data_IF_770808233205
#
_entry.id   IF_770808233205
#
_cell.length_a   1.000
_cell.length_b   1.000
_cell.length_c   1.000
_cell.angle_alpha   90.00
_cell.angle_beta   90.00
_cell.angle_gamma   90.00
#
_symmetry.space_group_name_H-M   'P 1'
#
loop_
_entity.id
_entity.type
_entity.pdbx_description
1 polymer ?
#
# COMPACT_ATOMS: atom_id res chain seq x y z
N UNK A 1 -6.03 23.41 24.27
CA UNK A 1 -5.72 22.53 23.51
C UNK A 1 -4.26 21.87 23.18
N UNK A 2 -3.28 21.80 23.88
CA UNK A 2 -2.00 21.69 23.44
C UNK A 2 -2.08 20.46 22.38
N UNK A 3 -0.56 20.69 21.11
CA UNK A 3 -0.30 19.61 20.15
C UNK A 3 -0.04 18.06 21.33
N UNK A 4 -0.34 17.21 20.19
CA UNK A 4 0.17 15.90 21.16
C UNK A 4 0.89 15.53 20.28
N UNK A 5 2.12 14.46 20.66
CA UNK A 5 3.44 13.96 20.89
C UNK A 5 3.22 12.63 20.37
N UNK A 6 3.03 11.31 19.56
CA UNK A 6 3.12 10.41 19.36
C UNK A 6 4.75 9.76 18.72
N UNK A 7 4.99 9.19 19.79
CA UNK A 7 6.31 8.31 19.66
C UNK A 7 6.68 7.14 19.66
N UNK A 8 6.59 5.85 18.32
CA UNK A 8 6.09 4.93 18.32
C UNK A 8 7.27 4.06 17.59
N UNK A 9 7.40 2.74 17.62
CA UNK A 9 8.08 1.54 16.54
C UNK A 9 6.59 1.27 15.42
N UNK A 10 6.55 1.34 14.35
CA UNK A 10 6.19 0.71 13.30
C UNK A 10 6.59 -0.48 12.61
N UNK A 11 5.91 -1.86 12.71
CA UNK A 11 5.93 -3.25 11.90
C UNK A 11 5.60 -3.33 11.06
N UNK A 12 5.41 -3.79 9.85
CA UNK A 12 4.93 -4.33 9.41
C UNK A 12 5.05 -5.74 8.56
N UNK A 13 3.87 -6.63 8.45
CA UNK A 13 3.90 -7.88 7.94
C UNK A 13 2.99 -7.92 6.31
N UNK A 14 3.47 -8.40 5.28
CA UNK A 14 2.84 -8.25 4.07
C UNK A 14 2.76 -9.95 3.90
N UNK A 15 1.31 -10.10 3.75
CA UNK A 15 1.38 -11.64 3.02
C UNK A 15 0.56 -11.68 1.72
N UNK A 16 1.83 -12.05 0.65
CA UNK A 16 1.50 -11.91 -0.79
C UNK A 16 0.31 -13.15 -1.14
N UNK A 17 0.26 -14.67 -0.23
CA UNK A 17 -0.46 -15.33 -0.81
C UNK A 17 -2.37 -15.01 -0.44
N UNK A 18 -2.05 -14.20 0.55
CA UNK A 18 -3.78 -13.62 0.95
C UNK A 18 -3.86 -12.13 0.60
N UNK A 19 -3.11 -11.63 -0.13
CA UNK A 19 -2.78 -10.13 -0.94
C UNK A 19 -3.08 -9.48 0.18
N UNK A 20 -2.42 -9.69 1.35
CA UNK A 20 -2.87 -8.88 2.89
C UNK A 20 -1.55 -8.54 3.60
N UNK A 21 -2.12 -6.79 3.99
CA UNK A 21 -1.03 -6.91 4.90
C UNK A 21 -1.27 -6.60 6.68
N UNK A 22 -0.55 -6.38 7.66
CA UNK A 22 -0.61 -5.64 9.08
C UNK A 22 0.06 -4.91 9.03
N UNK A 23 -0.43 -3.89 9.51
CA UNK A 23 0.70 -2.58 10.22
C UNK A 23 0.42 -2.68 11.47
N UNK A 24 1.19 -2.87 12.53
CA UNK A 24 1.50 -2.61 13.89
C UNK A 24 2.06 -1.74 14.63
N UNK A 25 1.91 -0.72 15.14
CA UNK A 25 2.65 0.94 15.90
C UNK A 25 2.25 0.86 17.12
N UNK A 26 2.92 0.60 18.49
CA UNK A 26 3.18 0.52 19.69
C UNK A 26 3.90 1.99 20.29
N UNK A 27 3.67 2.33 21.19
CA UNK A 27 4.00 3.36 21.68
C UNK A 27 5.81 2.84 22.29
N UNK A 28 7.06 3.48 21.94
CA UNK A 28 8.05 3.30 22.84
C UNK A 28 8.11 4.21 24.34
N UNK A 29 8.93 3.73 25.00
CA UNK A 29 9.42 4.59 26.61
C UNK A 29 9.91 5.46 26.71
N UNK A 30 9.79 6.60 27.26
CA UNK A 30 9.70 7.70 27.80
C UNK A 30 11.39 7.78 28.03
N UNK A 31 12.31 6.84 28.57
CA UNK A 31 13.66 6.95 28.45
C UNK A 31 13.91 6.94 27.66
N UNK A 32 14.02 6.61 26.51
CA UNK A 32 14.15 6.76 25.06
C UNK A 32 14.57 7.46 24.51
N UNK A 33 13.32 8.75 24.95
CA UNK A 33 13.15 9.87 24.37
C UNK A 33 12.95 10.73 25.47
N UNK A 34 13.90 12.08 25.74
CA UNK A 34 13.37 12.78 26.62
C UNK A 34 12.03 14.13 26.43
N UNK A 35 11.53 14.00 27.25
CA UNK A 35 10.36 15.23 27.08
C UNK A 35 10.50 16.55 26.89
N UNK A 36 10.00 17.08 26.26
CA UNK A 36 9.95 18.73 25.64
C UNK A 36 8.38 19.31 26.45
N UNK A 37 8.56 20.23 26.73
CA UNK A 37 7.79 21.14 27.67
C UNK A 37 6.56 21.60 26.66
N UNK A 38 6.76 22.10 25.11
CA UNK A 38 5.94 21.90 24.26
C UNK A 38 4.46 21.23 23.75
N UNK A 39 5.08 19.92 23.77
CA UNK A 39 3.74 18.99 23.48
C UNK A 39 3.64 18.05 24.15
N UNK A 40 2.22 17.48 24.47
CA UNK A 40 1.77 16.85 25.48
C UNK A 40 2.05 15.03 24.91
N UNK A 41 3.10 14.33 25.61
CA UNK A 41 3.92 12.93 24.92
C UNK A 41 2.78 12.07 25.31
N UNK A 42 2.15 11.55 24.31
CA UNK A 42 0.95 10.30 23.98
C UNK A 42 2.18 9.17 24.76
N UNK A 43 1.73 8.52 25.66
CA UNK A 43 2.32 7.35 26.22
C UNK A 43 2.11 6.12 26.11
N UNK A 44 0.62 5.94 26.34
CA UNK A 44 -0.05 5.53 25.98
C UNK A 44 -0.88 5.00 24.26
N UNK A 45 -0.26 4.69 23.31
CA UNK A 45 -0.34 4.12 21.96
C UNK A 45 -0.70 2.97 21.27
N UNK A 46 -1.27 2.65 21.13
CA UNK A 46 -0.96 1.23 19.94
C UNK A 46 -2.13 1.05 18.92
N UNK A 47 -2.16 0.91 17.83
CA UNK A 47 -2.60 0.71 16.78
C UNK A 47 -2.23 -0.61 15.83
N UNK A 48 -3.18 -0.95 15.36
CA UNK A 48 -3.05 -1.86 14.33
C UNK A 48 -4.05 -2.08 13.12
N UNK A 49 -3.34 -1.55 12.07
CA UNK A 49 -4.53 -1.59 10.47
C UNK A 49 -4.10 -3.12 9.91
N UNK A 50 -5.04 -3.84 9.13
CA UNK A 50 -5.33 -4.20 8.20
C UNK A 50 -5.63 -3.88 7.34
N UNK A 51 -4.84 -4.23 6.14
CA UNK A 51 -5.00 -4.09 4.78
C UNK A 51 -5.39 -5.01 3.88
N UNK A 52 -6.36 -5.08 2.85
CA UNK A 52 -6.59 -6.84 1.99
C UNK A 52 -6.77 -5.87 0.80
N UNK A 53 -6.11 -6.03 -0.50
CA UNK A 53 -6.44 -5.52 -1.49
C UNK A 53 -7.72 -6.84 -2.41
N UNK A 54 -7.80 -6.66 -3.33
CA UNK A 54 -9.29 -7.17 -3.75
C UNK A 54 -8.74 -8.27 -4.36
N UNK A 55 -7.48 -8.58 -5.14
CA UNK A 55 -7.27 -9.26 -5.90
C UNK A 55 -5.66 -9.60 -6.04
N UNK A 56 -5.17 -8.54 -6.09
CA UNK A 56 -3.60 -7.98 -6.15
C UNK A 56 -3.03 -6.92 -5.63
N UNK A 57 -1.67 -6.49 -4.86
CA UNK A 57 -1.55 -5.04 -4.66
C UNK A 57 -1.58 -3.96 -5.63
N UNK A 58 -1.21 -4.59 -6.67
CA UNK A 58 -1.42 -3.48 -7.93
C UNK A 58 -2.79 -3.24 -8.71
N UNK A 59 -4.02 -3.71 -8.41
CA UNK A 59 -5.43 -3.36 -8.63
C UNK A 59 -5.63 -2.30 -7.44
N UNK A 60 -6.72 -1.38 -8.37
CA UNK A 60 -7.27 -0.11 -7.77
C UNK A 60 -8.40 -1.14 -6.57
N UNK A 61 -8.51 -0.40 -5.53
CA UNK A 61 -8.84 -0.32 -4.07
C UNK A 61 -8.52 -1.42 -3.31
N UNK A 62 -8.67 -1.11 -1.89
CA UNK A 62 -8.77 -2.25 -0.67
C UNK A 62 -9.35 -2.33 0.41
N UNK A 63 -9.43 -3.21 1.48
CA UNK A 63 -10.02 -3.10 2.20
C UNK A 63 -9.69 -2.42 3.53
N UNK A 64 -10.08 -1.87 4.50
CA UNK A 64 -8.67 -1.56 5.22
C UNK A 64 -9.73 -1.60 6.96
N UNK A 65 -9.13 -1.69 8.20
CA UNK A 65 -9.69 -1.62 9.36
C UNK A 65 -8.50 -1.30 10.19
N UNK A 66 -8.52 -0.38 10.74
CA UNK A 66 -7.36 -0.01 11.31
C UNK A 66 -8.32 0.47 13.03
N UNK A 67 -7.74 -0.23 13.89
CA UNK A 67 -8.30 -0.57 15.68
C UNK A 67 -6.69 0.21 16.02
N UNK A 68 -7.36 1.27 16.77
CA UNK A 68 -6.54 1.93 17.74
C UNK A 68 -6.97 1.98 18.93
N UNK A 69 -6.12 2.34 19.74
CA UNK A 69 -6.13 2.96 21.31
C UNK A 69 -5.32 3.77 22.10
N UNK A 70 -5.85 4.94 22.36
CA UNK A 70 -4.47 5.93 22.80
C UNK A 70 -5.58 7.02 24.21
N UNK A 71 -3.78 6.80 24.79
CA UNK A 71 -4.57 7.82 26.05
C UNK A 71 -3.86 9.63 25.57
N UNK A 72 -5.19 10.31 25.40
CA UNK A 72 -4.46 11.73 25.01
C UNK A 72 -4.31 12.59 26.00
N UNK A 73 -4.12 12.19 27.10
CA UNK A 73 -3.68 12.87 28.56
C UNK A 73 -4.61 14.40 28.81
N UNK A 74 -5.77 13.57 28.50
CA UNK A 74 -6.60 14.68 28.29
C UNK A 74 -8.24 14.76 28.31
N UNK A 75 -9.11 15.04 29.17
CA UNK A 75 -10.64 14.92 28.92
C UNK A 75 -11.15 15.62 27.52
N UNK A 76 -11.47 14.81 26.54
CA UNK A 76 -11.96 15.36 25.50
C UNK A 76 -13.17 15.57 25.28
N UNK A 77 -13.68 17.11 25.31
CA UNK A 77 -15.37 16.92 25.77
C UNK A 77 -16.19 16.22 24.35
N UNK A 78 -17.18 15.54 25.15
CA UNK A 78 -18.35 14.98 23.99
C UNK A 78 -18.82 15.42 22.71
N UNK A 79 -18.83 16.63 22.93
CA UNK A 79 -19.58 17.31 21.22
C UNK A 79 -18.17 17.89 20.61
N UNK A 80 -17.20 17.53 20.95
CA UNK A 80 -16.06 17.63 20.06
C UNK A 80 -15.40 15.72 19.75
N UNK A 81 -15.66 14.46 20.25
CA UNK A 81 -15.33 13.62 19.93
C UNK A 81 -17.15 13.08 18.94
N UNK A 82 -18.14 13.43 19.23
CA UNK A 82 -19.43 13.51 18.37
C UNK A 82 -18.53 14.01 16.86
N UNK A 83 -18.45 15.47 16.94
CA UNK A 83 -17.95 15.86 15.66
C UNK A 83 -16.79 15.29 15.04
N UNK A 84 -15.88 14.57 16.33
CA UNK A 84 -15.04 13.88 14.89
C UNK A 84 -15.25 12.63 14.51
N UNK A 85 -16.36 11.80 14.84
CA UNK A 85 -16.99 11.03 14.71
C UNK A 85 -17.95 10.74 13.25
N UNK A 86 -18.67 12.05 13.60
CA UNK A 86 -19.55 12.28 12.34
C UNK A 86 -19.44 13.14 11.73
N UNK A 87 -17.90 14.07 11.17
CA UNK A 87 -17.85 14.76 10.51
C UNK A 87 -15.94 14.44 10.21
N UNK A 88 -15.71 14.46 11.18
CA UNK A 88 -14.14 14.78 11.20
C UNK A 88 -13.59 13.60 10.22
N UNK A 89 -13.57 12.19 11.13
CA UNK A 89 -13.10 11.13 10.58
C UNK A 89 -13.99 10.58 9.33
N UNK A 90 -15.20 10.83 8.85
CA UNK A 90 -15.23 10.39 6.79
C UNK A 90 -14.65 11.73 6.13
N UNK A 91 -14.43 13.16 6.56
CA UNK A 91 -13.48 14.01 5.65
C UNK A 91 -12.33 13.79 5.87
N UNK A 92 -11.64 13.64 6.86
CA UNK A 92 -10.14 12.54 6.90
C UNK A 92 -10.03 11.59 5.79
N UNK A 93 -11.26 10.74 6.01
CA UNK A 93 -10.75 9.46 4.52
C UNK A 93 -11.27 10.15 3.32
N UNK A 94 -11.73 10.89 2.77
CA UNK A 94 -12.55 11.52 2.09
C UNK A 94 -10.81 12.17 1.54
N UNK A 95 -10.28 13.13 2.30
CA UNK A 95 -8.70 13.40 1.79
C UNK A 95 -8.28 12.41 1.39
N UNK A 96 -7.88 11.28 2.09
CA UNK A 96 -6.64 10.80 1.81
C UNK A 96 -6.90 9.58 0.53
N UNK A 97 -8.31 9.72 0.51
CA UNK A 97 -8.92 8.59 -1.11
C UNK A 97 -8.84 9.86 -2.47
N UNK A 98 -8.73 11.28 -1.80
CA UNK A 98 -8.39 12.33 -3.02
C UNK A 98 -7.07 12.41 -3.49
N UNK A 99 -6.46 12.55 -2.03
CA UNK A 99 -4.22 12.52 -2.28
C UNK A 99 -4.15 10.96 -2.91
N UNK A 100 -4.81 9.81 -2.39
CA UNK A 100 -4.77 8.07 -3.73
C UNK A 100 -4.66 8.48 -4.98
N UNK A 101 -5.89 9.06 -5.00
CA UNK A 101 -5.82 9.05 -6.56
C UNK A 101 -5.49 10.13 -7.50
N UNK A 102 -5.09 11.20 -6.75
CA UNK A 102 -3.46 11.93 -7.56
C UNK A 102 -2.44 11.13 -7.57
N UNK A 103 -1.81 10.77 -6.69
CA UNK A 103 -0.88 10.08 -6.23
C UNK A 103 -0.57 8.88 -7.71
N UNK A 104 -1.45 8.07 -7.81
CA UNK A 104 -1.96 7.68 -8.66
C UNK A 104 -1.97 7.91 -10.51
N UNK A 105 -2.87 8.76 -10.87
CA UNK A 105 -2.37 9.67 -12.04
C UNK A 105 -0.96 9.90 -12.10
N UNK A 106 -0.36 10.78 -11.20
CA UNK A 106 1.58 10.76 -11.02
C UNK A 106 2.22 9.97 -11.70
N UNK A 107 1.58 8.17 -10.97
CA UNK A 107 2.58 7.33 -11.33
C UNK A 107 1.97 7.05 -12.57
N UNK A 108 1.50 6.55 -12.72
CA UNK A 108 0.55 6.75 -14.41
C UNK A 108 1.20 7.37 -15.68
N UNK A 109 1.32 8.90 -15.03
CA UNK A 109 1.63 9.88 -16.22
C UNK A 109 3.09 9.59 -16.14
N UNK A 110 3.91 9.68 -14.96
CA UNK A 110 5.28 9.35 -14.92
C UNK A 110 5.86 7.88 -16.07
N UNK A 111 5.06 6.83 -15.82
CA UNK A 111 5.37 5.89 -16.61
C UNK A 111 4.92 6.01 -17.74
N UNK A 112 4.02 6.83 -18.31
CA UNK A 112 3.92 7.04 -19.90
C UNK A 112 5.17 8.04 -20.43
N UNK A 113 5.76 8.59 -19.68
CA UNK A 113 6.47 9.46 -20.09
C UNK A 113 8.02 8.86 -20.00
N UNK A 114 8.39 7.93 -18.92
CA UNK A 114 9.60 6.54 -19.43
C UNK A 114 9.31 5.91 -20.57
N UNK A 115 8.09 5.32 -20.82
CA UNK A 115 8.10 4.71 -22.12
C UNK A 115 8.23 5.61 -23.35
N UNK A 116 7.67 6.75 -23.15
CA UNK A 116 7.79 7.71 -24.97
C UNK A 116 9.46 8.26 -24.71
N UNK A 117 10.20 8.11 -23.45
CA UNK A 117 11.70 8.61 -24.01
C UNK A 117 12.05 7.37 -24.39
N UNK A 118 11.79 6.35 -23.94
CA UNK A 118 12.30 4.75 -24.30
C UNK A 118 11.99 4.96 -25.56
N UNK A 119 10.94 5.17 -26.56
CA UNK A 119 10.51 4.75 -27.73
C UNK A 119 10.94 6.04 -28.58
N UNK A 120 11.24 6.67 -28.06
CA UNK A 120 12.63 8.04 -28.66
C UNK A 120 13.83 7.08 -28.78
N UNK A 121 14.23 7.18 -27.85
CA UNK A 121 15.78 6.37 -27.67
C UNK A 121 15.93 5.06 -28.63
N UNK A 122 14.87 4.10 -28.78
CA UNK A 122 14.96 2.95 -29.61
C UNK A 122 15.19 3.76 -31.09
N UNK A 123 13.92 4.28 -31.60
CA UNK A 123 13.86 5.09 -32.66
C UNK A 123 15.37 5.84 -33.16
N UNK A 124 16.10 6.48 -31.91
CA UNK A 124 17.31 7.17 -32.44
C UNK A 124 18.52 5.96 -32.95
N UNK A 125 18.35 4.81 -32.22
CA UNK A 125 19.46 4.16 -32.28
C UNK A 125 19.25 2.98 -33.75
N UNK A 126 18.06 3.02 -34.36
CA UNK A 126 17.41 2.05 -35.71
C UNK A 126 18.56 2.93 -37.01
N UNK A 127 18.28 4.25 -36.86
CA UNK A 127 19.02 4.96 -37.89
C UNK A 127 20.81 4.84 -38.42
N UNK A 128 20.97 4.16 -37.28
CA UNK A 128 22.94 4.01 -37.51
C UNK A 128 23.07 2.75 -38.36
N UNK A 129 21.82 1.90 -39.06
CA UNK A 129 22.49 0.61 -39.01
C UNK A 129 21.49 0.69 -40.44
N UNK A 130 21.47 1.35 -41.51
CA UNK A 130 21.35 0.65 -43.10
C UNK A 130 22.00 1.95 -44.06
N UNK A 131 23.65 1.37 -43.98
CA UNK A 131 23.87 1.87 -45.48
C UNK A 131 24.71 0.52 -46.54
N UNK A 132 24.07 -0.13 -46.84
CA UNK A 132 24.71 -0.52 -48.21
C UNK A 132 23.52 -1.96 -48.68
N UNK A 133 23.59 -1.84 -50.06
CA UNK A 133 23.59 -2.63 -51.02
C UNK A 133 21.49 -3.50 -51.32
N UNK A 134 21.42 -2.61 -51.97
CA UNK A 134 20.30 -3.03 -53.60
C UNK A 134 20.16 -4.02 -53.93
N UNK A 135 18.70 -4.33 -53.75
CA UNK A 135 18.21 -4.78 -55.34
C UNK A 135 18.18 -6.48 -55.71
N UNK A 136 16.97 -7.52 -55.74
CA UNK A 136 16.31 -7.93 -56.78
C UNK A 136 14.94 -8.05 -56.84
N UNK A 137 14.26 -8.03 -57.78
CA UNK A 137 12.89 -8.14 -58.00
C UNK A 137 12.52 -9.68 -58.70
N UNK A 138 11.56 -10.37 -58.01
CA UNK A 138 10.48 -11.49 -58.60
C UNK A 138 9.34 -11.67 -57.99
N UNK A 139 8.29 -11.79 -59.25
CA UNK A 139 7.17 -11.90 -58.69
C UNK A 139 6.35 -13.05 -58.15
N UNK A 140 5.31 -13.03 -57.47
CA UNK A 140 4.87 -14.55 -57.46
C UNK A 140 3.14 -13.80 -56.15
N UNK A 141 2.34 -14.74 -57.00
CA UNK A 141 1.06 -14.38 -56.38
C UNK A 141 0.56 -15.41 -55.69
N UNK A 142 -0.62 -14.59 -54.97
CA UNK A 142 -1.60 -16.32 -54.37
C UNK A 142 -2.02 -15.73 -53.02
N UNK A 143 -3.31 -15.27 -52.52
CA UNK A 143 -4.68 -16.05 -52.12
C UNK A 143 -4.82 -16.29 -50.81
N UNK A 144 -5.41 -15.80 -50.08
CA UNK A 144 -6.42 -16.63 -49.21
C UNK A 144 -6.29 -16.09 -47.27
N UNK A 145 -7.41 -14.97 -46.66
CA UNK A 145 -8.31 -15.12 -45.33
C UNK A 145 -9.31 -15.95 -46.03
N UNK A 146 -9.95 -16.38 -44.74
CA UNK A 146 -9.92 -16.39 -43.15
C UNK A 146 -10.45 -17.60 -42.54
N UNK A 147 -10.52 -17.97 -41.18
CA UNK A 147 -11.36 -17.95 -40.36
C UNK A 147 -10.46 -18.40 -38.58
N UNK A 148 -11.54 -17.69 -37.86
CA UNK A 148 -12.48 -18.35 -36.80
C UNK A 148 -12.04 -19.60 -35.85
N UNK A 149 -11.85 -19.22 -33.98
CA UNK A 149 -12.23 -19.56 -33.28
C UNK A 149 -12.10 -20.24 -32.41
N UNK A 150 -12.56 -19.67 -31.31
CA UNK A 150 -12.93 -20.72 -29.75
C UNK A 150 -11.51 -21.01 -28.77
N UNK A 151 -11.73 -20.77 -27.17
CA UNK A 151 -12.45 -21.09 -26.50
C UNK A 151 -12.16 -20.12 -25.43
N UNK A 152 -13.16 -19.70 -24.57
CA UNK A 152 -12.89 -19.40 -22.81
C UNK A 152 -12.81 -19.94 -22.12
N UNK A 153 -12.15 -20.62 -21.22
CA UNK A 153 -12.19 -21.26 -20.28
C UNK A 153 -12.44 -20.56 -18.62
N UNK A 154 -13.37 -21.24 -18.25
CA UNK A 154 -14.28 -21.24 -17.25
C UNK A 154 -13.13 -21.54 -15.64
N UNK A 155 -13.09 -20.05 -15.58
CA UNK A 155 -11.87 -20.08 -13.94
C UNK A 155 -13.26 -19.96 -12.85
N UNK A 156 -12.86 -21.15 -11.90
CA UNK A 156 -13.91 -21.26 -11.01
C UNK A 156 -14.01 -20.59 -9.55
N UNK A 157 -14.69 -20.20 -9.60
CA UNK A 157 -14.96 -18.99 -8.23
C UNK A 157 -14.64 -19.82 -6.92
N UNK A 158 -13.39 -19.57 -6.75
CA UNK A 158 -12.78 -20.61 -5.32
C UNK A 158 -14.05 -19.76 -4.17
N UNK A 159 -14.50 -20.48 -3.47
CA UNK A 159 -15.19 -20.05 -2.09
C UNK A 159 -14.51 -18.92 -0.99
N UNK A 160 -14.90 -17.95 -1.19
CA UNK A 160 -14.01 -16.96 -0.43
C UNK A 160 -14.11 -16.76 1.24
N UNK A 161 -14.88 -17.67 1.38
CA UNK A 161 -15.43 -18.33 2.63
C UNK A 161 -14.47 -19.19 3.52
N UNK A 162 -13.81 -20.36 2.77
CA UNK A 162 -12.80 -20.80 3.15
C UNK A 162 -11.41 -20.73 3.36
N UNK A 163 -10.90 -19.83 2.63
CA UNK A 163 -9.35 -19.36 2.76
C UNK A 163 -9.94 -18.58 3.83
N UNK A 164 -10.96 -17.83 4.38
CA UNK A 164 -10.67 -16.48 5.46
C UNK A 164 -10.68 -17.24 7.10
N UNK A 165 -11.43 -18.40 6.61
CA UNK A 165 -10.91 -19.06 8.12
C UNK A 165 -9.65 -20.01 8.36
N UNK A 166 -8.92 -20.55 6.87
CA UNK A 166 -7.73 -20.99 7.02
C UNK A 166 -6.34 -20.42 7.93
N UNK A 167 -6.30 -19.17 7.47
CA UNK A 167 -5.25 -17.88 7.52
C UNK A 167 -4.99 -16.69 9.23
N UNK A 168 -6.14 -17.03 9.91
CA UNK A 168 -7.09 -16.66 11.20
C UNK A 168 -5.26 -16.95 11.89
N UNK A 169 -4.93 -18.61 12.54
CA UNK A 169 -4.19 -18.35 13.39
C UNK A 169 -2.59 -18.03 12.66
N UNK A 170 -2.44 -17.77 11.32
CA UNK A 170 -0.72 -17.36 10.75
C UNK A 170 -1.12 -15.85 10.75
N UNK A 171 -1.65 -15.15 10.90
CA UNK A 171 -2.07 -13.49 11.04
C UNK A 171 -2.42 -13.52 12.60
N UNK A 172 -2.91 -14.30 13.25
CA UNK A 172 -2.90 -13.97 14.49
C UNK A 172 -1.69 -13.96 15.45
N UNK A 173 -1.10 -15.27 15.09
CA UNK A 173 0.53 -15.29 15.53
C UNK A 173 1.58 -14.37 15.43
N UNK A 174 1.40 -13.87 13.79
CA UNK A 174 2.21 -12.48 13.57
C UNK A 174 1.90 -11.38 14.53
N UNK A 175 0.46 -11.17 14.73
CA UNK A 175 -0.08 -9.87 15.48
C UNK A 175 0.43 -10.08 16.79
N UNK A 176 0.91 -11.29 17.40
CA UNK A 176 1.35 -11.54 18.73
C UNK A 176 2.93 -11.45 18.41
N UNK A 177 3.61 -11.65 17.47
CA UNK A 177 4.39 -10.98 17.28
C UNK A 177 5.15 -10.06 16.94
N UNK A 178 4.60 -9.10 15.92
CA UNK A 178 4.35 -7.86 16.19
C UNK A 178 4.09 -7.23 17.29
N UNK A 179 3.46 -7.07 18.18
CA UNK A 179 2.90 -6.66 19.18
C UNK A 179 3.71 -7.04 20.31
N UNK A 180 4.41 -8.60 20.59
CA UNK A 180 5.53 -8.37 21.55
C UNK A 180 6.08 -7.20 21.07
N UNK A 181 6.55 -6.23 22.24
CA UNK A 181 7.42 -4.97 22.44
C UNK A 181 8.22 -5.93 23.29
N UNK A 182 9.52 -6.21 22.67
CA UNK A 182 10.60 -6.03 22.59
C UNK A 182 11.54 -5.16 22.10
N UNK A 183 12.30 -4.32 23.12
CA UNK A 183 13.19 -2.99 22.68
C UNK A 183 13.75 -3.48 21.07
N UNK A 184 13.84 -2.72 20.05
CA UNK A 184 15.11 -3.15 18.96
C UNK A 184 16.54 -3.03 19.88
N UNK A 185 16.99 -4.05 19.41
CA UNK A 185 18.42 -4.09 20.04
C UNK A 185 19.18 -2.70 20.07
N UNK A 186 19.05 -2.64 18.22
CA UNK A 186 19.55 -1.20 18.09
C UNK A 186 19.33 0.25 19.17
N UNK A 187 18.12 0.44 19.40
CA UNK A 187 17.91 1.10 20.69
C UNK A 187 18.34 0.88 22.14
N UNK A 188 18.82 0.06 22.30
CA UNK A 188 20.04 -0.96 23.30
C UNK A 188 21.39 0.07 23.40
N UNK A 189 21.79 0.36 21.93
CA UNK A 189 22.99 0.45 21.92
C UNK A 189 23.53 2.09 21.97
N UNK A 190 21.80 3.06 22.14
CA UNK A 190 22.67 4.33 22.22
C UNK A 190 22.59 4.29 23.85
N UNK A 191 23.73 4.35 24.81
CA UNK A 191 24.02 4.61 25.98
C UNK A 191 24.83 6.06 26.12
#
# INVERSE_FOLDING_TARGET
MYPREYIFVRRRYVDETEQSMVIASNALDRELFPLNSEYVRVQTYRSVMVVRAHRCFDEKGLDFVLTYYDNPESTIPNCAYNWIVNHGGPHFLQQVHAAALELEKLRTQRSLDELEMRASEAANDGEKSEYSAETDLTSGDEGVEPEQGASAGEVKKADMRETSQSNRPALQAWYERLTAVEIPEFLEMID
#
